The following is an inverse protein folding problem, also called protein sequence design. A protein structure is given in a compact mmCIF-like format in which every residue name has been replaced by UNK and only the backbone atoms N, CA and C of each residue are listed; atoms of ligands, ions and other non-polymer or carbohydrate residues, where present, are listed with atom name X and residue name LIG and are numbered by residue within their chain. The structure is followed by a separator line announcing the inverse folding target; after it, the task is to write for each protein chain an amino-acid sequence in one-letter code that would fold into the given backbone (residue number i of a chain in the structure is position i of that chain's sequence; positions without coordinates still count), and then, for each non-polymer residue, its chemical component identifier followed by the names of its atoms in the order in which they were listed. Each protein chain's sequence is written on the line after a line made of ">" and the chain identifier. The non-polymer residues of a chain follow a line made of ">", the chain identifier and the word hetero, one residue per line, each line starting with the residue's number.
data_IF_557719793187
#
_entry.id   IF_557719793187
#
_cell.length_a   1.000
_cell.length_b   1.000
_cell.length_c   1.000
_cell.angle_alpha   90.00
_cell.angle_beta   90.00
_cell.angle_gamma   90.00
#
_symmetry.space_group_name_H-M   'P 1'
#
loop_
_entity.id
_entity.type
_entity.pdbx_description
1 polymer ?
#
# COMPACT_ATOMS: atom_id res chain seq x y z
N UNK A 1 -7.14 -7.01 -1.72
CA UNK A 1 -6.79 -6.18 -0.66
C UNK A 1 -6.22 -5.06 -1.11
N UNK A 2 -4.82 -4.76 -1.68
CA UNK A 2 -4.21 -3.21 -1.27
C UNK A 2 -5.64 -2.28 -2.54
N UNK A 3 -5.75 -2.79 -3.58
CA UNK A 3 -6.68 -2.08 -4.69
C UNK A 3 -7.93 -1.60 -3.63
N UNK A 4 -8.52 -2.52 -3.76
CA UNK A 4 -9.63 -2.65 -2.77
C UNK A 4 -9.66 -1.44 -1.29
N UNK A 5 -8.52 -1.48 -0.66
CA UNK A 5 -8.19 -0.55 -0.10
C UNK A 5 -7.78 1.19 -0.32
N UNK A 6 -7.60 1.22 -1.52
CA UNK A 6 -7.31 2.24 -2.36
C UNK A 6 -8.62 3.20 -3.02
N UNK A 7 -9.42 1.76 -3.44
CA UNK A 7 -11.07 2.23 -3.47
C UNK A 7 -11.42 2.96 -3.00
N UNK A 8 -11.92 2.10 -1.92
CA UNK A 8 -12.27 2.74 -0.49
C UNK A 8 -11.83 4.39 0.07
N UNK A 9 -10.78 4.42 0.10
CA UNK A 9 -9.84 5.51 0.50
C UNK A 9 -10.46 6.83 -0.74
N UNK A 10 -9.73 6.53 -2.46
CA UNK A 10 -9.65 7.66 -3.24
C UNK A 10 -10.76 7.15 -4.44
N UNK A 11 -11.70 6.17 -4.23
CA UNK A 11 -12.83 6.15 -5.03
C UNK A 11 -12.69 5.38 -6.19
N UNK A 12 -13.69 5.08 -7.20
CA UNK A 12 -13.51 4.25 -8.10
C UNK A 12 -12.69 4.54 -9.55
N UNK A 13 -12.51 6.24 -9.71
CA UNK A 13 -12.05 6.85 -11.02
C UNK A 13 -10.58 6.71 -10.35
N UNK A 14 -9.93 6.76 -9.53
CA UNK A 14 -8.53 6.56 -9.30
C UNK A 14 -8.41 5.36 -9.89
N UNK A 15 -8.91 4.17 -9.01
CA UNK A 15 -8.34 2.63 -9.31
C UNK A 15 -8.72 2.66 -10.73
N UNK A 16 -9.69 3.29 -11.54
CA UNK A 16 -9.76 2.89 -13.05
C UNK A 16 -8.93 3.02 -13.50
N UNK A 17 -7.59 3.77 -13.17
CA UNK A 17 -6.39 4.67 -13.89
C UNK A 17 -5.17 3.52 -13.73
N UNK A 18 -5.54 2.23 -13.56
CA UNK A 18 -4.29 1.08 -12.90
C UNK A 18 -4.61 0.13 -14.16
N UNK A 19 -3.79 -0.04 -15.03
CA UNK A 19 -3.89 -0.90 -15.90
C UNK A 19 -2.84 -2.24 -15.42
N UNK A 20 -3.49 -3.03 -16.12
CA UNK A 20 -2.80 -4.55 -15.87
C UNK A 20 -2.32 -4.92 -17.05
N UNK A 21 -0.44 -4.94 -16.42
CA UNK A 21 0.22 -5.07 -17.92
C UNK A 21 1.41 -6.34 -17.19
N UNK A 22 1.18 -7.37 -17.18
CA UNK A 22 2.29 -8.54 -17.13
C UNK A 22 3.65 -8.50 -17.78
N UNK A 23 4.54 -8.30 -16.67
CA UNK A 23 6.10 -8.45 -17.13
C UNK A 23 6.84 -9.18 -16.48
N UNK A 24 6.91 -9.69 -17.10
CA UNK A 24 7.28 -11.38 -16.47
C UNK A 24 9.07 -10.97 -16.24
N UNK A 25 9.54 -9.77 -16.15
CA UNK A 25 10.72 -9.89 -15.33
C UNK A 25 10.66 -9.34 -13.92
N UNK A 26 9.52 -8.21 -13.75
CA UNK A 26 9.44 -7.33 -12.56
C UNK A 26 8.32 -8.79 -11.59
N UNK A 27 7.74 -9.45 -11.97
CA UNK A 27 6.90 -10.84 -11.54
C UNK A 27 8.38 -11.88 -11.17
N UNK A 28 9.68 -12.27 -11.67
CA UNK A 28 10.43 -12.97 -11.67
C UNK A 28 10.94 -12.47 -9.96
N UNK A 29 11.32 -10.82 -10.06
CA UNK A 29 12.37 -10.45 -9.02
C UNK A 29 10.89 -10.41 -7.28
N UNK A 30 9.67 -10.33 -8.10
CA UNK A 30 8.88 -10.03 -6.52
C UNK A 30 8.42 -11.38 -6.61
N UNK A 31 8.45 -12.46 -7.20
CA UNK A 31 8.48 -13.83 -6.53
C UNK A 31 9.31 -14.19 -5.53
N UNK A 32 11.03 -13.87 -5.83
CA UNK A 32 11.84 -14.07 -4.31
C UNK A 32 11.61 -13.17 -3.32
N UNK A 33 10.66 -12.68 -3.20
CA UNK A 33 10.34 -11.79 -1.91
C UNK A 33 9.63 -12.04 -0.78
N UNK A 34 10.22 -12.32 0.51
CA UNK A 34 9.64 -12.76 1.51
C UNK A 34 8.53 -11.76 2.03
N UNK A 35 6.93 -12.81 2.13
CA UNK A 35 5.89 -11.83 2.15
C UNK A 35 5.61 -12.61 3.56
N UNK A 36 6.01 -13.31 4.38
CA UNK A 36 5.76 -13.61 6.14
C UNK A 36 6.96 -13.13 6.97
N UNK A 37 7.13 -11.69 7.51
CA UNK A 37 7.81 -11.50 8.69
C UNK A 37 7.12 -11.95 9.55
N UNK A 38 7.85 -12.40 10.47
CA UNK A 38 8.08 -12.23 11.99
C UNK A 38 8.62 -11.53 12.93
N UNK A 39 7.99 -10.22 12.68
CA UNK A 39 8.43 -8.67 13.26
C UNK A 39 8.41 -9.02 14.75
N UNK A 40 7.64 -10.26 15.80
CA UNK A 40 8.10 -10.16 16.86
C UNK A 40 8.86 -8.96 18.13
N UNK A 41 10.41 -8.92 17.71
CA UNK A 41 11.14 -8.05 17.92
C UNK A 41 10.63 -6.56 18.40
N UNK A 42 10.41 -6.12 17.00
CA UNK A 42 10.02 -4.76 16.46
C UNK A 42 9.05 -4.40 17.51
N UNK A 43 7.74 -4.36 17.79
CA UNK A 43 6.46 -4.84 18.59
C UNK A 43 7.48 -4.63 20.12
N UNK A 44 8.14 -5.78 20.56
CA UNK A 44 8.63 -5.77 21.51
C UNK A 44 9.86 -4.38 22.15
N UNK A 45 10.17 -3.76 20.91
CA UNK A 45 11.63 -2.40 21.27
C UNK A 45 10.23 -1.49 21.30
N UNK A 46 8.48 -1.32 20.75
CA UNK A 46 7.93 -0.02 20.67
C UNK A 46 7.60 0.32 19.58
N UNK A 47 8.45 -0.30 18.44
CA UNK A 47 8.09 0.38 17.00
C UNK A 47 6.55 -0.16 16.94
N UNK A 48 6.26 0.59 15.94
CA UNK A 48 4.63 0.58 15.67
C UNK A 48 4.79 1.06 14.00
N UNK A 49 3.45 -0.02 13.11
CA UNK A 49 3.46 -0.25 12.01
C UNK A 49 2.31 0.00 11.59
N UNK A 50 1.46 0.44 10.65
CA UNK A 50 0.22 0.55 10.16
C UNK A 50 -0.08 -0.90 9.92
N UNK A 51 -1.60 -1.10 10.43
CA UNK A 51 -2.11 -1.95 10.84
C UNK A 51 -3.31 -2.55 9.61
N UNK A 52 -3.29 -0.75 8.47
CA UNK A 52 -3.88 -1.45 7.19
C UNK A 52 -3.39 -0.75 6.31
N UNK A 53 -3.77 -1.20 4.83
CA UNK A 53 -3.51 -0.67 3.86
C UNK A 53 -4.23 0.68 3.76
N UNK A 54 -5.54 1.13 4.02
CA UNK A 54 -5.95 2.09 3.87
C UNK A 54 -5.64 3.22 4.75
N UNK A 55 -4.74 3.07 6.00
CA UNK A 55 -3.93 3.84 6.84
C UNK A 55 -3.06 4.22 6.32
N UNK A 56 -1.90 3.48 5.34
CA UNK A 56 -1.05 3.86 4.56
C UNK A 56 -1.28 4.76 3.59
N UNK A 57 -2.51 4.38 2.71
CA UNK A 57 -2.77 5.26 2.29
C UNK A 57 -3.44 6.93 2.49
N UNK A 58 -4.13 6.97 3.43
CA UNK A 58 -4.55 8.00 4.30
C UNK A 58 -3.26 9.32 4.66
N UNK A 59 -2.60 8.02 5.24
CA UNK A 59 -0.75 8.99 5.63
C UNK A 59 0.05 9.33 4.46
N UNK A 60 0.02 8.68 3.43
CA UNK A 60 0.36 8.97 2.32
C UNK A 60 0.00 10.58 1.54
N UNK A 61 -1.57 10.42 1.77
CA UNK A 61 -2.14 12.00 1.05
C UNK A 61 -1.68 12.90 1.99
N UNK A 62 -2.16 12.92 3.45
CA UNK A 62 -1.64 13.57 4.41
C UNK A 62 0.01 14.54 4.60
N UNK A 63 0.77 13.27 4.26
CA UNK A 63 2.22 13.46 3.98
C UNK A 63 2.52 14.12 2.85
N UNK A 64 2.42 13.77 1.42
CA UNK A 64 3.16 13.73 0.88
C UNK A 64 2.05 15.10 -0.57
N UNK A 65 0.62 14.89 -0.17
CA UNK A 65 0.27 15.82 -1.01
C UNK A 65 -0.68 16.77 0.14
N UNK A 66 -0.53 17.15 0.66
CA UNK A 66 -0.61 17.82 1.77
C UNK A 66 -2.13 17.95 2.08
N UNK A 67 -2.76 16.56 2.35
CA UNK A 67 -3.81 16.38 2.44
C UNK A 67 -5.07 16.72 1.94
N UNK A 68 -5.11 17.12 0.35
CA UNK A 68 -5.52 17.44 -0.65
C UNK A 68 -5.15 16.36 -1.82
N UNK A 69 -5.98 15.23 -2.25
CA UNK A 69 -5.71 14.33 -3.15
C UNK A 69 -7.12 13.87 -3.91
N UNK A 70 -6.74 14.78 -5.11
CA UNK A 70 -8.35 14.14 -5.98
C UNK A 70 -9.29 15.11 -6.11
N UNK A 71 -9.63 16.48 -6.81
CA UNK A 71 -10.51 17.01 -6.35
C UNK A 71 -11.62 16.46 -7.47
#
# INVERSE_FOLDING_TARGET
>A
EQIEALRKVAGEAVVRRIRREPDPTIMRIVEGWPRNFDPQRAPALGFRAETSFEEIIRIHIEDELGGNFVG
#
